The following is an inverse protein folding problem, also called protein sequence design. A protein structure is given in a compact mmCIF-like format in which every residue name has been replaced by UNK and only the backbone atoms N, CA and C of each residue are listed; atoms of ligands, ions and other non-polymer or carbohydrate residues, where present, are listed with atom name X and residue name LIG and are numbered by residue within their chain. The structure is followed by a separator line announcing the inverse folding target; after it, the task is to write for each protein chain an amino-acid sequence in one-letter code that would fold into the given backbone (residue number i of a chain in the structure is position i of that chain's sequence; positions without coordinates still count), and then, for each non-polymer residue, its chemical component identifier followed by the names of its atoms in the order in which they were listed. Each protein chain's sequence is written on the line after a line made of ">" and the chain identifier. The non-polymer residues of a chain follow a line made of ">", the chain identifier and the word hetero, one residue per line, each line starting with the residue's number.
data_IF_065875466816
#
_entry.id   IF_065875466816
#
_cell.length_a   1.000
_cell.length_b   1.000
_cell.length_c   1.000
_cell.angle_alpha   90.00
_cell.angle_beta   90.00
_cell.angle_gamma   90.00
#
_symmetry.space_group_name_H-M   'P 1'
#
loop_
_entity.id
_entity.type
_entity.pdbx_description
1 polymer ?
#
# COMPACT_ATOMS: atom_id res chain seq x y z
N UNK A 1 -10.23 17.62 23.62
CA UNK A 1 -11.03 16.82 22.69
C UNK A 1 -10.29 15.76 21.99
N UNK A 2 -10.07 14.51 22.11
CA UNK A 2 -9.13 13.66 21.18
C UNK A 2 -10.21 12.84 20.20
N UNK A 3 -9.69 13.01 18.93
CA UNK A 3 -10.37 12.13 17.64
C UNK A 3 -9.90 11.37 17.86
N UNK A 4 -10.28 10.14 18.06
CA UNK A 4 -9.69 8.58 17.93
C UNK A 4 -10.07 8.08 16.12
N UNK A 5 -8.80 8.44 15.71
CA UNK A 5 -8.87 8.14 14.30
C UNK A 5 -9.32 6.44 14.34
N UNK A 6 -10.38 5.84 14.41
CA UNK A 6 -10.26 4.43 14.10
C UNK A 6 -10.51 4.01 12.64
N UNK A 7 -9.54 3.27 12.15
CA UNK A 7 -9.51 2.89 11.66
C UNK A 7 -10.27 1.98 10.74
N UNK A 8 -10.95 1.65 9.88
CA UNK A 8 -11.97 0.83 9.94
C UNK A 8 -11.17 -0.62 9.59
N UNK A 9 -11.18 -1.40 10.34
CA UNK A 9 -10.55 -2.62 9.83
C UNK A 9 -11.60 -3.48 8.70
N UNK A 10 -10.54 -3.57 7.71
CA UNK A 10 -11.08 -3.92 6.44
C UNK A 10 -11.18 -5.40 6.64
N UNK A 11 -12.07 -5.84 7.25
CA UNK A 11 -12.39 -7.32 7.09
C UNK A 11 -12.78 -8.16 6.02
N UNK A 12 -11.30 -8.67 5.19
CA UNK A 12 -11.67 -9.32 4.20
C UNK A 12 -12.55 -10.49 4.20
N UNK A 13 -13.91 -9.99 4.06
CA UNK A 13 -15.05 -11.21 4.34
C UNK A 13 -14.47 -12.01 2.86
N UNK A 14 -13.71 -13.15 2.78
CA UNK A 14 -14.15 -13.76 1.64
C UNK A 14 -15.55 -14.22 1.37
N UNK A 15 -16.30 -14.24 0.63
CA UNK A 15 -17.49 -14.29 -0.19
C UNK A 15 -17.95 -15.96 -0.70
N UNK A 16 -18.31 -16.32 -0.20
CA UNK A 16 -18.17 -17.93 -0.37
C UNK A 16 -19.00 -17.89 -1.97
N UNK A 17 -19.13 -17.15 -2.59
CA UNK A 17 -19.46 -17.37 -4.31
C UNK A 17 -18.74 -17.85 -5.19
N UNK A 18 -18.91 -19.31 -4.98
CA UNK A 18 -18.02 -19.52 -6.08
C UNK A 18 -19.13 -20.50 -7.12
N UNK A 19 -19.03 -20.01 -8.60
CA UNK A 19 -19.55 -21.28 -9.93
C UNK A 19 -18.19 -21.84 -10.32
N UNK A 20 -17.91 -22.93 -10.12
CA UNK A 20 -16.47 -23.37 -10.65
C UNK A 20 -16.21 -23.04 -11.53
N UNK A 21 -15.54 -21.83 -11.71
CA UNK A 21 -14.59 -21.85 -12.99
C UNK A 21 -13.08 -21.68 -12.40
N UNK A 22 -12.38 -22.64 -12.78
CA UNK A 22 -10.69 -22.31 -12.62
C UNK A 22 -10.76 -20.85 -11.88
N UNK A 23 -9.81 -20.72 -10.70
CA UNK A 23 -10.37 -19.33 -10.07
C UNK A 23 -8.85 -18.34 -10.37
N UNK A 24 -9.18 -16.88 -10.69
CA UNK A 24 -8.41 -16.09 -11.27
C UNK A 24 -7.26 -16.63 -10.72
N UNK A 25 -6.75 -17.00 -9.57
CA UNK A 25 -5.63 -17.72 -8.72
C UNK A 25 -4.61 -18.97 -9.77
N UNK A 26 -5.43 -19.56 -10.26
CA UNK A 26 -5.46 -20.54 -11.20
C UNK A 26 -4.45 -20.20 -13.00
N UNK A 27 -5.19 -18.66 -12.91
CA UNK A 27 -4.39 -18.04 -14.63
C UNK A 27 -3.06 -18.08 -14.12
N UNK A 28 -2.47 -18.82 -15.56
CA UNK A 28 -1.00 -18.98 -16.57
C UNK A 28 -0.25 -17.26 -15.83
N UNK A 29 0.56 -16.93 -15.26
CA UNK A 29 1.18 -15.45 -15.88
C UNK A 29 1.95 -15.94 -17.04
N UNK A 30 2.52 -15.39 -18.27
CA UNK A 30 3.35 -15.44 -18.70
C UNK A 30 4.33 -14.67 -18.52
N UNK A 31 5.68 -14.96 -18.29
CA UNK A 31 6.53 -14.40 -18.06
C UNK A 31 7.67 -14.46 -18.97
N UNK A 32 7.55 -14.88 -20.32
CA UNK A 32 8.12 -14.62 -21.40
C UNK A 32 8.10 -13.63 -21.90
N UNK A 33 7.90 -12.85 -21.72
CA UNK A 33 8.43 -10.84 -21.94
C UNK A 33 9.70 -10.56 -21.42
N UNK A 34 10.45 -9.97 -22.60
CA UNK A 34 11.70 -9.22 -22.40
C UNK A 34 11.45 -8.19 -20.87
N UNK A 35 12.39 -9.16 -20.04
CA UNK A 35 12.40 -8.65 -18.45
C UNK A 35 13.31 -7.54 -18.81
N UNK A 36 12.33 -6.27 -18.67
CA UNK A 36 13.10 -4.94 -18.49
C UNK A 36 13.43 -4.97 -16.98
N UNK A 37 14.95 -4.82 -17.37
CA UNK A 37 15.86 -4.21 -16.61
C UNK A 37 15.18 -2.82 -15.33
N UNK A 38 14.88 -2.79 -14.38
CA UNK A 38 14.13 -1.80 -13.74
C UNK A 38 15.32 -0.76 -13.50
N UNK A 39 15.44 0.32 -13.42
CA UNK A 39 16.46 1.26 -12.71
C UNK A 39 16.40 0.90 -11.48
N UNK A 40 17.61 1.37 -10.68
CA UNK A 40 17.70 0.81 -9.10
C UNK A 40 16.75 1.61 -8.44
N UNK A 41 15.65 2.15 -8.80
CA UNK A 41 15.10 2.88 -7.92
C UNK A 41 13.51 3.29 -8.94
N UNK A 42 12.53 2.91 -9.20
CA UNK A 42 10.94 2.70 -9.34
C UNK A 42 10.30 4.04 -8.33
N UNK A 43 9.55 4.70 -10.16
CA UNK A 43 8.86 5.47 -9.32
C UNK A 43 7.32 5.60 -8.15
N UNK A 44 6.96 3.66 -8.10
CA UNK A 44 6.64 3.30 -7.28
C UNK A 44 7.63 3.37 -5.81
N UNK A 45 9.11 2.88 -5.91
CA UNK A 45 9.31 3.10 -4.34
C UNK A 45 9.74 4.60 -3.94
N UNK A 46 8.82 5.67 -4.36
CA UNK A 46 8.60 7.07 -4.23
C UNK A 46 7.24 7.13 -3.82
N UNK A 47 7.05 8.05 -3.23
CA UNK A 47 5.54 8.67 -2.15
C UNK A 47 4.94 9.48 -3.54
N UNK A 48 5.45 9.47 -4.71
CA UNK A 48 5.58 10.39 -5.87
C UNK A 48 4.14 9.91 -6.36
N UNK A 49 3.10 10.80 -6.36
CA UNK A 49 1.77 10.03 -7.02
C UNK A 49 0.77 9.22 -6.12
N UNK A 50 1.44 9.37 -5.01
CA UNK A 50 0.30 8.79 -3.79
C UNK A 50 -0.42 9.88 -2.78
N UNK A 51 -0.66 11.18 -3.67
CA UNK A 51 -0.96 12.18 -2.80
C UNK A 51 -0.30 12.81 -1.98
N UNK A 52 1.47 12.90 -1.71
CA UNK A 52 2.42 13.33 -1.48
C UNK A 52 2.00 15.04 -1.33
N UNK A 53 1.64 15.78 -0.11
CA UNK A 53 1.86 17.02 -0.02
C UNK A 53 3.34 17.86 -0.40
N UNK A 54 3.65 18.65 -1.67
CA UNK A 54 4.69 19.26 -1.75
C UNK A 54 5.54 20.09 -0.55
N UNK A 55 5.21 19.63 0.57
CA UNK A 55 5.90 20.44 2.03
C UNK A 55 5.92 19.19 3.19
N UNK A 56 6.96 19.33 4.12
CA UNK A 56 7.59 18.52 4.66
C UNK A 56 6.56 18.26 5.78
N UNK A 57 6.33 17.09 6.17
CA UNK A 57 5.01 16.78 7.38
C UNK A 57 6.48 16.50 8.60
N UNK A 58 7.15 17.05 8.42
CA UNK A 58 8.16 17.12 10.06
C UNK A 58 7.46 17.83 11.15
N UNK A 59 6.57 18.66 11.31
CA UNK A 59 6.05 19.16 11.91
C UNK A 59 5.27 18.75 12.96
N UNK A 60 4.34 18.08 11.98
CA UNK A 60 3.11 16.55 12.14
C UNK A 60 3.91 15.31 13.38
N UNK A 61 5.12 14.98 12.60
CA UNK A 61 5.78 13.52 12.84
C UNK A 61 6.49 14.47 14.23
N UNK A 62 7.34 15.75 14.48
CA UNK A 62 8.05 15.89 15.37
C UNK A 62 6.91 16.50 16.98
N UNK A 63 5.41 16.62 16.57
CA UNK A 63 4.13 17.28 17.14
C UNK A 63 3.74 15.54 17.80
N UNK A 64 3.91 13.99 16.98
CA UNK A 64 2.80 13.14 17.38
C UNK A 64 3.93 12.27 17.48
N UNK A 65 5.80 12.70 18.30
CA UNK A 65 6.93 12.06 18.49
C UNK A 65 6.12 10.48 19.78
N UNK A 66 6.49 9.65 19.35
CA UNK A 66 6.22 8.48 20.42
C UNK A 66 7.43 8.65 21.76
N UNK A 67 6.89 8.53 22.72
CA UNK A 67 7.76 8.63 23.75
C UNK A 67 8.95 7.96 24.31
N UNK A 68 9.39 7.06 23.06
CA UNK A 68 10.68 6.03 22.95
C UNK A 68 11.48 6.83 22.28
N UNK A 69 11.33 7.52 21.44
CA UNK A 69 12.22 8.46 20.12
C UNK A 69 12.90 9.46 20.90
N UNK A 70 14.26 8.50 22.43
CA UNK A 70 15.31 9.44 22.57
C UNK A 70 16.27 8.41 22.55
#
# INVERSE_FOLDING_TARGET
>A
MVAALVLPLVSITEDPGTPTVRGDDDRAVDLSDDFVVLPEQTADDTDRGWGERSGGNDDWLLAERPPHWD
#
